data_IF_248093259965
#
_entry.id   IF_248093259965
#
_cell.length_a   1.000
_cell.length_b   1.000
_cell.length_c   1.000
_cell.angle_alpha   90.00
_cell.angle_beta   90.00
_cell.angle_gamma   90.00
#
_symmetry.space_group_name_H-M   'P 1'
#
loop_
_entity.id
_entity.type
_entity.pdbx_description
1 polymer ?
#
# COMPACT_ATOMS: atom_id res chain seq x y z
N UNK A 1 15.19 58.24 25.55
CA UNK A 1 13.96 58.20 24.92
C UNK A 1 13.55 58.98 23.50
N UNK A 2 13.15 57.54 22.31
CA UNK A 2 13.98 56.42 21.66
C UNK A 2 14.31 56.77 20.28
N UNK A 3 14.82 55.69 19.08
CA UNK A 3 14.57 55.20 18.44
C UNK A 3 14.38 55.68 17.27
N UNK A 4 15.38 55.70 15.76
CA UNK A 4 14.84 54.53 15.19
C UNK A 4 16.59 54.68 14.21
N UNK A 5 17.60 53.47 14.15
CA UNK A 5 18.35 53.08 13.44
C UNK A 5 17.82 52.12 12.37
N UNK A 6 17.27 52.19 10.86
CA UNK A 6 17.27 51.50 9.73
C UNK A 6 18.43 50.84 9.17
N UNK A 7 18.63 50.01 10.29
CA UNK A 7 19.71 48.91 9.33
C UNK A 7 18.95 48.14 8.29
N UNK A 8 18.94 48.47 6.95
CA UNK A 8 18.60 47.04 5.54
C UNK A 8 19.00 46.26 5.85
N UNK A 9 18.95 45.25 6.70
CA UNK A 9 19.77 43.89 6.18
C UNK A 9 18.85 42.88 5.26
N UNK A 10 18.98 43.20 3.60
CA UNK A 10 18.65 42.02 3.00
C UNK A 10 19.20 40.94 3.62
N UNK A 11 18.21 40.16 4.27
CA UNK A 11 18.29 38.42 3.96
C UNK A 11 17.85 37.72 2.75
N UNK A 12 18.79 38.34 2.16
CA UNK A 12 18.91 36.92 0.59
C UNK A 12 18.08 35.13 1.43
N UNK A 13 16.82 35.45 1.52
CA UNK A 13 16.31 33.75 1.25
C UNK A 13 16.52 33.05 0.25
N UNK A 14 17.81 32.35 -0.05
CA UNK A 14 17.88 31.71 -0.67
C UNK A 14 17.11 30.15 -0.28
N UNK A 15 15.72 30.19 -0.78
CA UNK A 15 15.04 29.05 -0.96
C UNK A 15 15.55 27.74 -1.78
N UNK A 16 16.37 27.30 -0.73
CA UNK A 16 16.63 25.31 -1.80
C UNK A 16 15.45 25.16 -1.11
N UNK A 17 14.59 24.65 -2.49
CA UNK A 17 13.66 23.42 -2.13
C UNK A 17 14.37 22.37 -2.18
N UNK A 18 15.27 21.84 -0.99
CA UNK A 18 15.65 20.45 -1.01
C UNK A 18 14.14 19.76 -1.20
N UNK A 19 14.08 19.09 -2.13
CA UNK A 19 14.11 17.56 -2.28
C UNK A 19 14.51 16.77 -0.84
N UNK A 20 13.96 15.83 0.04
CA UNK A 20 14.72 15.33 0.99
C UNK A 20 15.85 14.61 0.36
N UNK A 21 17.07 15.17 0.66
CA UNK A 21 18.56 14.85 0.43
C UNK A 21 18.30 13.29 0.62
N UNK A 22 18.67 12.38 -0.28
CA UNK A 22 18.82 10.76 -0.06
C UNK A 22 20.24 10.96 0.43
N UNK A 23 19.85 10.52 1.86
CA UNK A 23 21.10 10.91 2.79
C UNK A 23 22.42 10.15 2.84
N UNK A 24 23.41 10.75 1.69
CA UNK A 24 24.49 10.20 1.13
C UNK A 24 25.48 10.05 1.84
N UNK A 25 26.16 8.78 1.65
CA UNK A 25 28.15 8.59 2.34
C UNK A 25 27.82 7.72 3.26
N UNK A 26 26.28 8.59 4.43
CA UNK A 26 26.62 7.90 5.69
C UNK A 26 25.89 6.22 5.98
N UNK A 27 24.75 5.93 4.87
CA UNK A 27 24.31 4.76 4.45
C UNK A 27 25.45 3.98 4.33
N UNK A 28 26.16 4.10 3.49
CA UNK A 28 27.07 2.70 2.91
C UNK A 28 28.74 3.03 4.20
N UNK A 29 28.36 3.91 5.00
CA UNK A 29 29.48 3.43 6.53
C UNK A 29 28.87 2.76 7.50
N UNK A 30 27.84 2.98 7.45
CA UNK A 30 26.59 2.23 8.60
C UNK A 30 26.51 0.46 8.03
N UNK A 31 26.00 0.55 6.97
CA UNK A 31 26.18 -1.41 6.18
C UNK A 31 27.12 -2.09 6.16
N UNK A 32 28.65 -1.23 6.02
CA UNK A 32 29.80 -1.69 5.84
C UNK A 32 30.11 -2.51 7.05
N UNK A 33 29.27 -1.86 8.37
CA UNK A 33 29.28 -2.93 9.38
C UNK A 33 28.50 -4.05 9.80
N UNK A 34 27.26 -4.12 8.89
CA UNK A 34 26.39 -5.12 9.35
C UNK A 34 26.33 -6.18 8.41
N UNK A 35 27.08 -6.47 7.25
CA UNK A 35 27.33 -7.66 6.43
C UNK A 35 25.96 -7.22 5.19
N UNK A 36 27.49 -7.80 4.49
CA UNK A 36 26.52 -7.74 2.64
C UNK A 36 25.38 -8.89 2.56
N UNK A 37 24.56 -7.91 2.32
CA UNK A 37 23.45 -8.28 1.72
C UNK A 37 23.37 -8.93 0.66
N UNK A 38 23.07 -10.46 0.30
CA UNK A 38 22.79 -11.20 -0.66
C UNK A 38 21.21 -11.45 -1.26
N UNK A 39 21.11 -11.44 -2.04
CA UNK A 39 19.65 -11.15 -3.22
C UNK A 39 18.48 -12.28 -2.25
N UNK A 40 17.63 -11.89 -1.91
CA UNK A 40 16.89 -12.92 -1.00
C UNK A 40 16.35 -14.15 -1.56
N UNK A 41 17.31 -15.42 -1.11
CA UNK A 41 17.71 -16.40 -1.66
C UNK A 41 16.25 -17.14 -0.40
N UNK A 42 15.30 -18.21 -0.90
CA UNK A 42 13.98 -17.88 -0.02
C UNK A 42 14.28 -19.18 1.06
N UNK A 43 13.32 -18.78 2.11
CA UNK A 43 12.77 -19.54 3.02
C UNK A 43 13.88 -19.79 3.83
N UNK A 44 13.58 -19.08 5.07
CA UNK A 44 13.57 -19.36 7.00
C UNK A 44 14.06 -17.90 7.50
N UNK A 45 13.40 -18.07 8.67
CA UNK A 45 13.08 -16.88 9.76
C UNK A 45 14.32 -16.08 9.85
N UNK A 46 15.26 -15.74 8.51
CA UNK A 46 15.87 -14.25 8.74
C UNK A 46 15.11 -12.59 9.41
N UNK A 47 15.64 -11.62 10.01
CA UNK A 47 15.17 -10.86 10.26
C UNK A 47 15.31 -9.83 8.64
N UNK A 48 13.76 -9.58 8.02
CA UNK A 48 14.13 -8.54 7.05
C UNK A 48 15.09 -6.84 7.65
N UNK A 49 15.64 -7.00 6.47
CA UNK A 49 16.68 -5.51 6.53
C UNK A 49 16.57 -4.64 5.68
N UNK A 50 16.61 -3.53 5.93
CA UNK A 50 16.06 -2.41 5.52
C UNK A 50 16.62 -2.32 3.61
N UNK A 51 17.54 -2.77 3.20
CA UNK A 51 17.70 -3.05 1.66
C UNK A 51 16.41 -4.24 1.24
N UNK A 52 15.97 -5.05 1.95
CA UNK A 52 14.74 -5.73 1.51
C UNK A 52 13.47 -5.28 1.69
N UNK A 53 13.46 -4.45 2.37
CA UNK A 53 11.67 -3.32 2.73
C UNK A 53 12.12 -2.69 1.81
N UNK A 54 13.24 -1.74 1.56
CA UNK A 54 13.36 -0.79 0.22
C UNK A 54 12.95 -1.45 -1.29
N UNK A 55 13.77 -3.00 -1.37
CA UNK A 55 13.19 -3.76 -2.80
C UNK A 55 11.67 -3.79 -2.49
N UNK A 56 11.13 -4.54 -1.54
CA UNK A 56 9.55 -4.65 -1.64
C UNK A 56 8.98 -3.42 -1.71
N UNK A 57 9.13 -2.16 -0.85
CA UNK A 57 8.66 -1.06 -1.35
C UNK A 57 8.90 -0.57 -3.30
N UNK A 58 10.03 -0.65 -3.55
CA UNK A 58 10.03 -0.12 -4.98
C UNK A 58 9.49 -1.66 -5.67
N UNK A 59 9.11 -2.68 -5.35
CA UNK A 59 8.48 -3.56 -6.33
C UNK A 59 6.60 -2.90 -6.31
N UNK A 60 6.15 -2.61 -5.31
CA UNK A 60 5.17 -2.22 -5.08
C UNK A 60 4.82 -0.72 -6.21
N UNK A 61 5.47 0.39 -6.43
CA UNK A 61 5.79 1.60 -6.69
C UNK A 61 5.96 1.10 -8.22
N UNK A 62 6.63 0.40 -8.60
CA UNK A 62 7.01 -0.06 -9.89
C UNK A 62 5.36 -0.44 -10.43
N UNK A 63 4.62 -1.41 -10.24
CA UNK A 63 3.08 -1.84 -10.33
C UNK A 63 2.21 -0.68 -10.13
N UNK A 64 2.82 1.01 -9.21
CA UNK A 64 1.73 2.20 -9.42
C UNK A 64 1.95 2.90 -10.12
N UNK A 65 3.56 2.95 -10.79
CA UNK A 65 3.55 3.40 -11.67
C UNK A 65 3.18 2.74 -13.05
N UNK A 66 3.17 1.73 -13.39
CA UNK A 66 3.26 0.96 -14.21
C UNK A 66 1.31 0.91 -14.81
N UNK A 67 0.75 0.98 -13.26
CA UNK A 67 -0.59 1.10 -13.41
C UNK A 67 -1.01 2.30 -14.06
N UNK A 68 -0.58 3.71 -13.51
CA UNK A 68 -0.82 4.92 -14.03
C UNK A 68 -0.44 5.18 -15.42
N UNK A 69 0.38 4.55 -15.69
CA UNK A 69 1.17 4.90 -17.11
C UNK A 69 0.50 3.99 -18.08
N UNK A 70 -0.21 3.16 -17.69
CA UNK A 70 -0.68 1.98 -19.09
C UNK A 70 -2.27 2.73 -18.83
N UNK A 71 -2.95 2.97 -17.64
CA UNK A 71 -4.54 3.67 -17.69
C UNK A 71 -4.65 5.09 -18.29
N UNK A 72 -3.55 6.02 -17.93
CA UNK A 72 -3.48 6.76 -18.93
C UNK A 72 -2.98 7.13 -20.51
N UNK A 73 -2.48 5.88 -20.90
CA UNK A 73 -1.91 5.76 -21.94
C UNK A 73 -3.36 5.03 -23.04
N UNK A 74 -4.24 4.35 -22.26
CA UNK A 74 -5.50 3.59 -22.62
C UNK A 74 -6.24 4.76 -22.60
N UNK A 75 -6.73 5.74 -21.89
CA UNK A 75 -7.74 6.49 -21.40
C UNK A 75 -7.68 7.86 -21.86
N UNK A 76 -8.31 8.65 -22.74
CA UNK A 76 -7.97 9.89 -22.86
C UNK A 76 -8.87 10.50 -21.54
N UNK A 77 -8.17 11.95 -21.24
CA UNK A 77 -9.31 12.82 -20.86
C UNK A 77 -10.67 13.24 -20.75
N UNK A 78 -11.02 13.31 -22.10
CA UNK A 78 -12.45 12.96 -22.46
C UNK A 78 -12.99 11.97 -21.38
N UNK A 79 -12.54 10.42 -21.33
CA UNK A 79 -13.31 9.49 -20.53
C UNK A 79 -13.42 9.84 -18.92
N UNK A 80 -11.90 10.97 -18.74
CA UNK A 80 -12.68 11.02 -17.06
C UNK A 80 -13.67 12.23 -16.62
N UNK A 81 -13.75 13.36 -18.27
CA UNK A 81 -14.16 13.71 -18.47
C UNK A 81 -16.04 13.66 -18.14
N UNK A 82 -16.73 12.67 -18.67
CA UNK A 82 -17.38 11.58 -18.90
C UNK A 82 -17.83 10.96 -17.44
N UNK A 83 -16.80 11.26 -16.23
CA UNK A 83 -17.22 10.61 -15.19
C UNK A 83 -17.65 12.10 -14.31
N UNK A 84 -17.46 13.01 -14.97
CA UNK A 84 -18.45 14.41 -14.03
C UNK A 84 -16.87 15.06 -13.69
N UNK A 85 -15.52 14.58 -14.09
CA UNK A 85 -14.46 15.23 -13.45
C UNK A 85 -13.89 16.23 -14.44
N UNK A 86 -13.68 17.70 -13.62
CA UNK A 86 -13.13 19.07 -13.94
C UNK A 86 -11.99 18.64 -14.79
N UNK A 87 -11.05 19.41 -15.44
CA UNK A 87 -9.77 19.90 -16.18
C UNK A 87 -8.72 19.81 -15.11
N UNK A 88 -8.87 20.35 -14.11
CA UNK A 88 -8.19 20.60 -12.62
C UNK A 88 -8.02 19.51 -12.13
N UNK A 89 -9.37 18.63 -11.70
CA UNK A 89 -9.28 17.38 -11.66
C UNK A 89 -8.78 15.89 -11.84
N UNK A 90 -8.72 15.93 -13.51
CA UNK A 90 -7.94 15.32 -14.28
C UNK A 90 -6.49 15.80 -14.05
N UNK A 91 -6.49 16.96 -14.40
CA UNK A 91 -4.92 17.00 -14.33
C UNK A 91 -4.04 16.29 -12.28
N UNK A 92 -4.75 16.60 -11.48
CA UNK A 92 -4.70 16.21 -10.07
C UNK A 92 -4.51 14.87 -10.26
N UNK A 93 -5.17 13.85 -11.30
CA UNK A 93 -5.45 12.47 -11.51
C UNK A 93 -3.86 11.87 -11.98
N UNK A 94 -3.75 12.86 -12.94
CA UNK A 94 -2.52 12.62 -13.38
C UNK A 94 -1.13 12.92 -12.97
N UNK A 95 -1.42 13.62 -11.99
CA UNK A 95 -0.57 13.84 -10.81
C UNK A 95 0.45 13.35 -10.20
N UNK A 96 -0.96 12.19 -9.29
CA UNK A 96 -0.77 10.79 -8.73
C UNK A 96 0.67 9.71 -9.83
N UNK A 97 -0.09 9.58 -10.85
CA UNK A 97 1.08 9.07 -11.72
C UNK A 97 2.38 9.55 -11.80
N UNK A 98 2.52 11.05 -11.76
CA UNK A 98 3.86 11.31 -12.12
C UNK A 98 4.84 11.28 -10.64
N UNK A 99 4.18 11.31 -9.36
CA UNK A 99 4.73 11.45 -7.88
C UNK A 99 5.10 9.84 -8.22
N UNK A 100 4.23 8.84 -8.25
CA UNK A 100 4.59 7.12 -8.58
C UNK A 100 6.22 7.05 -9.03
N UNK A 101 6.05 7.80 -10.48
CA UNK A 101 7.19 7.62 -11.34
C UNK A 101 8.40 8.13 -10.43
N UNK A 102 7.91 9.25 -9.52
CA UNK A 102 9.20 10.19 -8.79
C UNK A 102 9.59 8.98 -7.45
N UNK A 103 8.59 8.37 -6.87
CA UNK A 103 8.90 7.31 -5.64
C UNK A 103 10.22 6.45 -6.37
N UNK A 104 9.81 5.68 -7.57
CA UNK A 104 10.39 4.65 -8.15
C UNK A 104 11.97 5.13 -8.46
N UNK A 105 12.22 6.48 -9.22
CA UNK A 105 13.25 6.96 -9.14
C UNK A 105 14.52 7.04 -7.88
N UNK A 106 13.33 7.69 -6.95
CA UNK A 106 13.87 7.79 -5.24
C UNK A 106 14.22 6.54 -5.28
N UNK A 107 13.65 5.26 -4.75
CA UNK A 107 14.06 4.13 -4.33
C UNK A 107 15.11 3.30 -4.77
N UNK A 108 15.43 3.47 -6.39
CA UNK A 108 15.75 2.51 -7.17
C UNK A 108 17.41 3.33 -6.80
N UNK A 109 17.04 4.62 -6.80
CA UNK A 109 18.31 5.48 -6.19
C UNK A 109 19.23 5.28 -4.64
N UNK A 110 17.73 5.02 -3.83
CA UNK A 110 18.44 4.47 -2.34
C UNK A 110 18.67 3.19 -2.13
N UNK A 111 18.49 2.65 -2.85
CA UNK A 111 19.01 1.30 -3.27
C UNK A 111 19.99 0.78 -4.07
N UNK A 112 20.29 1.44 -5.35
CA UNK A 112 21.37 1.61 -5.56
C UNK A 112 22.96 2.06 -4.59
N UNK A 113 22.16 2.99 -4.11
CA UNK A 113 23.69 3.63 -2.69
C UNK A 113 23.77 2.91 -1.78
N UNK A 114 22.55 2.25 -1.72
CA UNK A 114 22.94 1.07 -0.64
C UNK A 114 23.89 -0.57 -1.29
N UNK A 115 24.48 -0.51 -2.59
CA UNK A 115 25.01 -1.16 -2.85
C UNK A 115 24.62 -2.22 -3.25
N UNK A 116 23.08 -2.03 -3.25
CA UNK A 116 22.17 -3.45 -4.11
C UNK A 116 21.76 -2.84 -4.92
N UNK A 117 21.43 -4.01 -5.72
CA UNK A 117 21.11 -3.72 -7.40
C UNK A 117 19.33 -3.43 -7.26
N UNK A 118 18.60 -2.77 -8.06
CA UNK A 118 17.02 -2.29 -7.63
C UNK A 118 16.66 -3.27 -8.43
N UNK A 119 15.49 -4.04 -7.89
CA UNK A 119 14.42 -4.53 -8.54
C UNK A 119 14.06 -4.19 -9.79
N UNK A 120 13.84 -4.68 -10.52
CA UNK A 120 13.02 -4.29 -11.93
C UNK A 120 11.51 -4.35 -12.19
N UNK A 121 10.67 -3.46 -12.92
CA UNK A 121 9.47 -3.40 -12.65
C UNK A 121 8.56 -5.17 -13.55
N UNK A 122 7.99 -5.55 -13.44
CA UNK A 122 7.32 -6.86 -13.75
C UNK A 122 6.16 -6.75 -14.61
N UNK A 123 6.01 -7.48 -15.72
CA UNK A 123 4.95 -7.26 -16.62
C UNK A 123 3.48 -7.48 -15.85
N UNK A 124 2.64 -6.71 -16.28
CA UNK A 124 1.45 -6.84 -15.47
C UNK A 124 0.28 -6.65 -16.04
N UNK A 125 -1.37 -7.02 -15.08
CA UNK A 125 -2.57 -7.34 -15.81
C UNK A 125 -3.35 -6.44 -14.89
N UNK A 126 -4.06 -5.34 -15.17
CA UNK A 126 -4.76 -4.80 -14.26
C UNK A 126 -5.82 -4.96 -15.20
N UNK A 127 -6.81 -5.73 -16.01
CA UNK A 127 -7.82 -6.09 -16.11
C UNK A 127 -9.28 -4.67 -16.29
N UNK A 128 -8.76 -3.28 -16.04
CA UNK A 128 -9.91 -2.02 -16.15
C UNK A 128 -9.75 -1.92 -17.82
N UNK A 129 -11.43 -1.77 -17.99
CA UNK A 129 -11.42 -1.75 -19.38
C UNK A 129 -12.01 -0.64 -19.71
N UNK A 130 -12.37 0.45 -18.47
CA UNK A 130 -12.73 1.92 -18.68
C UNK A 130 -12.04 2.76 -17.85
N UNK A 131 -12.13 4.50 -17.56
CA UNK A 131 -11.52 4.94 -16.74
C UNK A 131 -12.18 5.17 -15.83
N UNK A 132 -13.52 4.24 -15.45
CA UNK A 132 -14.42 4.70 -13.89
C UNK A 132 -13.13 2.92 -12.63
N UNK A 133 -13.73 2.12 -13.67
CA UNK A 133 -12.74 0.92 -13.28
C UNK A 133 -11.11 0.99 -13.16
N UNK A 134 -9.97 1.95 -14.13
CA UNK A 134 -9.42 2.38 -13.64
C UNK A 134 -9.09 3.18 -12.17
N UNK A 135 -10.18 4.57 -12.31
CA UNK A 135 -10.16 5.22 -10.94
C UNK A 135 -10.57 4.52 -9.91
N UNK A 136 -11.26 3.67 -9.45
CA UNK A 136 -11.65 2.76 -8.54
C UNK A 136 -10.70 1.75 -8.48
N UNK A 137 -9.56 1.33 -8.73
CA UNK A 137 -8.28 0.36 -9.13
C UNK A 137 -7.21 1.09 -8.30
N UNK A 138 -7.22 2.30 -8.80
CA UNK A 138 -6.43 3.51 -8.33
C UNK A 138 -6.34 3.76 -6.83
N UNK A 139 -8.03 4.35 -6.27
CA UNK A 139 -7.72 3.96 -5.12
C UNK A 139 -7.45 2.54 -4.26
N UNK A 140 -8.05 1.89 -4.84
CA UNK A 140 -7.63 0.07 -3.99
C UNK A 140 -5.72 0.04 -3.70
N UNK A 141 -5.41 0.88 -5.03
CA UNK A 141 -3.76 -0.01 -4.76
C UNK A 141 -3.11 1.37 -4.04
N UNK A 142 -3.78 2.80 -3.87
CA UNK A 142 -2.92 3.97 -2.93
C UNK A 142 -3.25 3.27 -1.39
N UNK A 143 -4.52 2.59 -1.41
CA UNK A 143 -4.61 2.16 0.06
C UNK A 143 -3.72 1.30 0.21
N UNK A 144 -3.65 0.17 -0.63
CA UNK A 144 -2.08 -0.81 -0.25
C UNK A 144 -0.94 -0.31 0.08
N UNK A 145 -0.65 0.79 -0.66
CA UNK A 145 0.38 1.63 -0.38
C UNK A 145 0.63 2.05 0.59
N UNK A 146 -0.27 2.79 0.81
CA UNK A 146 -0.57 3.00 2.51
C UNK A 146 -0.23 2.10 3.51
N UNK A 147 -0.87 1.06 3.45
CA UNK A 147 -1.02 -0.05 4.57
C UNK A 147 -0.13 -0.61 4.39
N UNK A 148 1.21 -1.07 3.26
CA UNK A 148 2.50 -1.55 3.32
C UNK A 148 3.60 -0.51 4.13
N UNK A 149 3.78 1.19 3.76
CA UNK A 149 4.34 1.70 4.10
C UNK A 149 4.57 1.74 5.87
N UNK A 150 3.06 1.69 6.02
CA UNK A 150 2.42 2.18 7.21
C UNK A 150 2.60 0.43 8.20
N UNK A 151 2.78 -0.55 7.73
CA UNK A 151 3.21 -1.55 8.23
C UNK A 151 4.66 -2.14 8.26
N UNK A 152 5.21 -1.40 7.29
CA UNK A 152 7.10 -1.56 7.16
C UNK A 152 7.57 -0.49 7.98
N UNK A 153 6.66 0.77 8.73
CA UNK A 153 7.51 1.38 9.45
C UNK A 153 8.20 0.92 10.60
N UNK A 154 7.81 0.13 10.99
CA UNK A 154 8.03 -0.87 12.84
C UNK A 154 9.08 -1.82 12.08
N UNK A 155 9.31 -1.67 11.03
CA UNK A 155 10.55 -2.93 10.65
C UNK A 155 11.60 -2.46 10.05
N UNK A 156 11.76 -1.07 9.55
CA UNK A 156 12.98 0.10 9.21
C UNK A 156 13.75 0.20 10.44
N UNK A 157 15.00 -0.07 10.64
CA UNK A 157 16.29 0.33 11.28
C UNK A 157 16.79 1.47 11.68
N UNK A 158 17.34 2.10 9.96
CA UNK A 158 17.72 2.96 9.62
C UNK A 158 16.82 4.29 9.68
N UNK A 159 16.82 5.60 11.05
CA UNK A 159 15.65 6.44 11.06
C UNK A 159 15.64 6.89 9.75
N UNK A 160 16.61 7.10 8.95
CA UNK A 160 17.31 7.99 7.33
C UNK A 160 16.25 7.35 6.75
N UNK A 161 16.16 5.92 6.65
CA UNK A 161 15.21 5.13 5.39
C UNK A 161 13.33 5.63 6.27
N UNK A 162 13.63 5.29 7.46
CA UNK A 162 12.44 5.62 7.92
C UNK A 162 11.16 6.89 7.73
N UNK A 163 12.48 8.15 7.84
CA UNK A 163 12.03 9.52 7.37
C UNK A 163 11.65 9.22 5.92
N UNK A 164 12.67 8.81 5.07
CA UNK A 164 11.91 8.64 4.06
C UNK A 164 10.94 8.03 3.48
N UNK A 165 10.81 6.86 3.81
CA UNK A 165 9.48 5.69 3.57
C UNK A 165 8.16 6.62 4.48
N UNK A 166 8.17 7.05 5.42
CA UNK A 166 7.17 8.33 5.90
C UNK A 166 6.78 9.51 4.74
N UNK A 167 7.64 9.97 4.46
CA UNK A 167 7.49 11.10 3.17
C UNK A 167 7.02 10.57 2.04
N UNK A 168 6.98 9.50 1.53
CA UNK A 168 6.07 8.47 0.84
C UNK A 168 4.57 8.39 1.25
N UNK A 169 4.70 7.62 2.31
CA UNK A 169 3.50 7.10 3.05
C UNK A 169 2.63 8.69 2.98
N UNK A 170 2.94 9.91 3.15
CA UNK A 170 2.22 10.85 3.31
C UNK A 170 1.61 10.83 2.04
N UNK A 171 2.23 10.96 1.11
CA UNK A 171 2.14 11.13 -0.44
C UNK A 171 0.75 10.15 -1.02
N UNK A 172 1.47 9.19 -0.63
CA UNK A 172 0.28 7.52 -0.50
C UNK A 172 -1.31 8.00 0.05
N UNK A 173 -1.34 8.91 1.24
CA UNK A 173 -2.67 8.73 1.71
C UNK A 173 -3.34 10.26 1.15
N UNK A 174 -2.43 11.08 0.44
CA UNK A 174 -3.40 12.21 -0.32
C UNK A 174 -3.83 11.62 -1.40
N UNK A 175 -2.97 10.55 -2.57
CA UNK A 175 -3.25 10.10 -3.54
C UNK A 175 -4.67 9.51 -3.72
N UNK A 176 -4.75 8.43 -1.87
CA UNK A 176 -5.91 7.58 -1.68
C UNK A 176 -7.08 8.71 -1.47
N UNK A 177 -7.05 9.97 -0.66
CA UNK A 177 -7.69 10.53 -0.30
C UNK A 177 -8.49 11.52 -1.38
N UNK A 178 -7.42 11.93 -2.73
CA UNK A 178 -7.98 12.50 -3.53
C UNK A 178 -8.90 11.38 -4.91
N UNK A 179 -8.22 10.13 -5.23
CA UNK A 179 -9.39 9.38 -5.79
C UNK A 179 -10.77 9.02 -4.83
N UNK A 180 -10.56 8.99 -3.75
CA UNK A 180 -11.92 9.06 -3.08
C UNK A 180 -13.13 9.99 -3.31
N UNK A 181 -12.25 11.31 -3.35
CA UNK A 181 -13.10 12.29 -3.61
C UNK A 181 -13.63 12.17 -5.04
N UNK A 182 -12.74 12.42 -5.86
CA UNK A 182 -12.81 11.76 -7.71
C UNK A 182 -14.06 11.24 -7.81
N UNK A 183 -14.12 9.61 -6.91
CA UNK A 183 -15.09 8.74 -7.35
C UNK A 183 -16.23 9.39 -6.39
N UNK A 184 -16.62 10.82 -5.55
CA UNK A 184 -17.45 10.71 -4.74
C UNK A 184 -17.52 10.08 -3.88
N UNK A 185 -16.69 9.55 -3.19
CA UNK A 185 -16.65 8.76 -1.33
C UNK A 185 -16.12 9.81 -0.54
N UNK A 186 -15.89 9.58 0.52
CA UNK A 186 -15.73 10.36 1.94
C UNK A 186 -14.19 10.37 1.53
N UNK A 187 -13.61 11.67 1.05
CA UNK A 187 -11.72 11.88 1.41
C UNK A 187 -11.44 10.76 2.67
N UNK A 188 -11.76 11.14 3.94
CA UNK A 188 -11.07 10.39 5.43
C UNK A 188 -12.29 9.44 5.77
N UNK A 189 -12.27 8.30 5.48
CA UNK A 189 -13.22 7.56 6.14
C UNK A 189 -13.04 7.17 7.59
N UNK A 190 -11.99 7.60 8.12
CA UNK A 190 -11.65 6.82 9.22
C UNK A 190 -10.46 7.62 9.76
N UNK A 191 -10.60 7.24 11.21
CA UNK A 191 -9.37 8.30 11.95
C UNK A 191 -7.90 7.64 12.13
N UNK A 192 -7.52 6.58 11.39
CA UNK A 192 -6.43 5.80 11.50
C UNK A 192 -6.32 4.82 10.09
N UNK A 193 -5.27 4.30 9.32
CA UNK A 193 -5.38 3.65 8.33
C UNK A 193 -5.33 2.26 9.21
N UNK A 194 -4.98 0.94 8.39
CA UNK A 194 -4.71 -0.12 8.78
C UNK A 194 -3.14 -0.68 8.47
N UNK A 195 -2.40 -0.98 9.18
CA UNK A 195 -1.22 -1.70 8.80
C UNK A 195 -1.22 -3.04 8.60
N UNK A 196 -0.32 -3.06 6.93
CA UNK A 196 -0.82 -4.91 6.81
C UNK A 196 0.84 -5.25 6.62
N UNK A 197 1.12 -6.68 7.18
CA UNK A 197 2.45 -7.09 6.90
C UNK A 197 2.51 -7.63 5.12
N UNK A 198 4.02 -7.73 5.23
CA UNK A 198 4.51 -8.00 3.61
C UNK A 198 4.11 -9.08 2.71
N UNK A 199 3.60 -10.06 3.61
CA UNK A 199 2.81 -10.95 2.77
C UNK A 199 1.33 -10.75 2.40
N UNK A 200 0.81 -10.14 3.36
CA UNK A 200 -0.29 -9.56 3.49
C UNK A 200 -0.41 -8.83 2.30
N UNK A 201 0.26 -7.67 2.07
CA UNK A 201 0.24 -6.61 0.83
C UNK A 201 0.35 -7.19 -0.20
N UNK A 202 1.36 -8.29 -0.17
CA UNK A 202 2.10 -8.79 -1.64
C UNK A 202 1.16 -9.79 -2.05
N UNK A 203 0.16 -10.61 -1.32
CA UNK A 203 -1.17 -11.36 -1.62
C UNK A 203 -2.32 -10.17 -2.64
N UNK A 204 -2.07 -8.98 -2.15
CA UNK A 204 -2.91 -7.77 -2.82
C UNK A 204 -2.85 -7.42 -4.14
N UNK A 205 -1.30 -7.66 -4.35
CA UNK A 205 -0.21 -6.75 -5.27
C UNK A 205 -0.26 -8.14 -6.21
N UNK A 206 -0.47 -9.48 -5.41
CA UNK A 206 -0.08 -10.55 -6.88
C UNK A 206 -0.74 -10.84 -7.80
N UNK A 207 -2.33 -10.44 -8.14
CA UNK A 207 -3.28 -10.74 -9.01
C UNK A 207 -3.42 -9.65 -10.36
N UNK A 208 -2.13 -8.69 -10.14
CA UNK A 208 -1.68 -8.01 -11.10
C UNK A 208 -0.47 -8.05 -11.62
N UNK A 209 0.38 -9.35 -11.31
CA UNK A 209 1.93 -9.40 -11.72
C UNK A 209 1.74 -10.51 -12.40
N UNK A 210 1.93 -10.37 -13.59
CA UNK A 210 1.85 -11.55 -14.56
C UNK A 210 3.42 -12.58 -14.50
N UNK A 211 4.34 -11.74 -14.46
CA UNK A 211 5.81 -12.22 -14.48
C UNK A 211 7.01 -10.89 -14.31
N UNK A 212 7.75 -11.61 -13.44
CA UNK A 212 9.11 -10.46 -13.44
C UNK A 212 10.20 -10.75 -13.58
N UNK A 213 11.22 -10.10 -14.11
CA UNK A 213 12.93 -10.34 -14.90
C UNK A 213 13.19 -10.98 -13.34
N UNK A 214 14.32 -11.75 -13.51
CA UNK A 214 15.27 -12.99 -13.04
C UNK A 214 15.97 -11.65 -11.99
N UNK A 215 15.65 -12.31 -10.75
CA UNK A 215 16.22 -11.75 -9.33
C UNK A 215 15.38 -10.28 -9.08
N UNK A 216 14.49 -9.87 -9.95
CA UNK A 216 13.21 -9.52 -9.33
C UNK A 216 11.89 -9.66 -8.69
N UNK A 217 11.93 -11.31 -8.46
CA UNK A 217 10.91 -12.23 -8.01
C UNK A 217 11.04 -11.56 -6.59
N UNK A 218 10.05 -11.31 -5.84
CA UNK A 218 9.95 -11.47 -3.95
C UNK A 218 9.97 -12.92 -4.05
N UNK A 219 10.72 -13.01 -3.21
CA UNK A 219 11.01 -14.08 -2.11
C UNK A 219 9.60 -14.58 -1.18
N UNK A 220 8.63 -14.21 -1.48
CA UNK A 220 6.80 -14.51 -0.80
C UNK A 220 5.95 -14.80 -1.67
N UNK A 221 5.61 -15.88 -1.21
CA UNK A 221 4.13 -16.56 -1.77
C UNK A 221 3.14 -15.16 -1.10
N UNK A 222 2.23 -15.58 -2.07
CA UNK A 222 0.61 -14.85 -1.96
C UNK A 222 0.37 -16.06 -0.93
N UNK A 223 -0.80 -15.59 0.04
CA UNK A 223 -1.81 -16.41 0.73
C UNK A 223 -2.72 -16.99 -0.46
N UNK A 224 -3.95 -17.56 -0.64
CA UNK A 224 -4.59 -18.18 -0.94
C UNK A 224 -5.61 -16.40 -1.30
N UNK A 225 -6.40 -16.97 -2.94
CA UNK A 225 -7.17 -15.54 -3.00
C UNK A 225 -8.67 -15.43 -2.55
N UNK A 226 -8.95 -14.84 -1.97
CA UNK A 226 -10.69 -15.03 -1.41
C UNK A 226 -11.45 -14.64 -2.87
N UNK A 227 -12.17 -15.15 -3.09
CA UNK A 227 -13.35 -14.96 -3.63
C UNK A 227 -14.60 -14.41 -2.98
N UNK A 228 -15.23 -13.21 -3.45
CA UNK A 228 -16.61 -13.24 -2.99
C UNK A 228 -17.96 -13.53 -3.98
N UNK A 229 -18.68 -13.98 -3.38
CA UNK A 229 -19.91 -14.57 -3.51
C UNK A 229 -21.01 -13.76 -4.83
N UNK A 230 -21.03 -14.12 -5.22
CA UNK A 230 -22.29 -12.93 -6.42
C UNK A 230 -23.13 -12.28 -5.79
N UNK A 231 -23.69 -12.83 -4.50
CA UNK A 231 -24.79 -11.83 -4.09
C UNK A 231 -24.30 -11.15 -2.98
N UNK A 232 -23.16 -10.96 -2.70
CA UNK A 232 -22.19 -10.34 -1.89
C UNK A 232 -21.08 -8.78 -2.36
N UNK A 233 -21.31 -7.69 -1.92
CA UNK A 233 -20.63 -6.28 -2.62
C UNK A 233 -19.82 -5.89 -1.55
N UNK A 234 -18.13 -6.14 -1.99
CA UNK A 234 -17.27 -5.36 -1.11
C UNK A 234 -17.13 -4.39 -1.11
N UNK A 235 -17.92 -3.07 -2.06
CA UNK A 235 -18.10 -1.78 -1.84
C UNK A 235 -19.01 -1.51 -0.90
N UNK A 236 -19.81 -2.62 -0.64
CA UNK A 236 -21.34 -2.55 0.49
C UNK A 236 -20.83 -2.77 1.87
N UNK A 237 -19.84 -2.40 2.49
CA UNK A 237 -19.76 -2.56 3.66
C UNK A 237 -20.35 -2.33 4.84
N UNK A 238 -21.66 -3.02 4.89
CA UNK A 238 -22.73 -2.49 5.59
C UNK A 238 -22.88 -3.35 7.44
N UNK A 239 -22.17 -2.59 8.67
CA UNK A 239 -21.94 -3.68 9.72
C UNK A 239 -23.01 -4.24 9.93
N UNK A 240 -23.22 -5.61 10.20
CA UNK A 240 -24.19 -6.55 10.77
C UNK A 240 -24.82 -7.16 9.47
N UNK A 241 -24.73 -6.94 8.18
CA UNK A 241 -24.67 -7.79 7.41
C UNK A 241 -23.78 -9.07 7.28
N UNK A 242 -24.53 -10.03 6.72
CA UNK A 242 -23.56 -11.08 6.09
C UNK A 242 -22.82 -10.93 5.17
N UNK A 243 -21.23 -11.52 5.19
CA UNK A 243 -20.62 -11.68 3.55
C UNK A 243 -20.03 -12.74 3.80
N UNK A 244 -20.51 -13.63 2.50
CA UNK A 244 -20.18 -14.92 1.96
C UNK A 244 -18.66 -14.54 1.00
N UNK A 245 -18.00 -15.31 1.31
CA UNK A 245 -16.74 -15.50 0.64
C UNK A 245 -16.22 -16.64 0.65
N UNK A 246 -15.79 -17.23 -0.47
CA UNK A 246 -14.98 -18.08 -0.60
C UNK A 246 -13.53 -18.40 -0.73
N UNK A 247 -12.78 -19.21 -0.38
CA UNK A 247 -11.18 -19.47 -0.83
C UNK A 247 -10.87 -20.46 -1.78
N UNK A 248 -10.22 -19.88 -2.66
CA UNK A 248 -9.53 -21.42 -3.60
C UNK A 248 -9.68 -23.25 -3.09
N UNK A 249 -8.98 -23.57 -3.35
CA UNK A 249 -9.43 -24.90 -2.78
C UNK A 249 -8.27 -25.06 -1.23
N UNK A 250 -9.41 -25.06 -0.52
CA UNK A 250 -9.05 -25.16 1.29
C UNK A 250 -9.87 -23.71 1.80
N UNK A 251 -10.38 -23.55 1.59
CA UNK A 251 -10.82 -22.62 3.44
C UNK A 251 -10.67 -23.98 4.26
N UNK A 252 -10.14 -24.98 4.23
CA UNK A 252 -9.80 -26.55 5.47
C UNK A 252 -9.01 -25.62 6.05
N UNK A 253 -9.40 -25.46 7.94
CA UNK A 253 -9.10 -24.83 8.64
C UNK A 253 -9.30 -23.56 9.04
N UNK A 254 -9.84 -22.94 8.21
CA UNK A 254 -10.60 -21.45 8.72
C UNK A 254 -11.40 -21.83 9.49
N UNK A 255 -11.47 -20.97 10.46
CA UNK A 255 -12.56 -20.61 11.37
C UNK A 255 -13.11 -19.43 12.25
N UNK A 256 -12.71 -18.46 11.45
CA UNK A 256 -12.79 -17.00 11.38
C UNK A 256 -13.00 -16.36 10.56
N UNK A 257 -13.69 -14.68 10.15
CA UNK A 257 -12.99 -13.78 9.37
C UNK A 257 -11.96 -12.80 10.44
N UNK A 258 -11.45 -12.55 9.72
CA UNK A 258 -10.51 -11.01 10.15
C UNK A 258 -10.40 -10.10 9.10
N UNK A 259 -10.99 -8.87 10.31
CA UNK A 259 -11.45 -7.77 9.45
C UNK A 259 -10.71 -6.70 10.25
N UNK A 260 -9.61 -6.49 9.40
CA UNK A 260 -8.15 -5.45 9.91
C UNK A 260 -8.48 -4.51 9.49
N UNK A 261 -8.76 -3.23 10.10
CA UNK A 261 -9.61 -2.28 9.88
C UNK A 261 -8.58 -0.84 10.39
N UNK A 262 -8.66 0.25 10.32
CA UNK A 262 -8.11 1.35 11.15
C UNK A 262 -9.06 1.28 12.27
N UNK A 263 -8.30 2.16 13.31
CA UNK A 263 -9.13 2.01 14.71
C UNK A 263 -9.50 1.02 15.54
N UNK A 264 -9.70 0.13 14.92
CA UNK A 264 -10.10 -0.96 15.81
C UNK A 264 -8.76 -1.79 16.76
N UNK A 265 -9.47 -1.82 18.02
CA UNK A 265 -8.40 -2.55 19.06
C UNK A 265 -9.21 -3.55 19.78
N UNK A 266 -8.28 -4.10 20.46
CA UNK A 266 -6.76 -3.98 20.77
C UNK A 266 -6.46 -4.85 18.74
N UNK A 267 -4.69 -4.49 18.94
CA UNK A 267 -4.36 -5.57 17.35
C UNK A 267 -4.89 -5.15 15.94
N UNK A 268 -6.17 -4.52 15.72
CA UNK A 268 -6.68 -4.03 14.83
C UNK A 268 -7.14 -4.38 14.03
N UNK A 269 -7.31 -5.86 14.41
CA UNK A 269 -8.52 -7.18 13.57
C UNK A 269 -10.05 -7.62 14.44
N UNK A 270 -10.69 -7.03 13.93
CA UNK A 270 -11.83 -7.83 14.48
C UNK A 270 -12.25 -9.07 14.07
N UNK A 271 -12.80 -10.32 14.93
CA UNK A 271 -12.89 -11.54 14.50
C UNK A 271 -13.93 -12.10 14.84
N UNK A 272 -14.52 -12.47 13.45
CA UNK A 272 -16.36 -13.08 13.76
C UNK A 272 -16.11 -14.47 13.14
N UNK A 273 -17.05 -15.87 13.91
CA UNK A 273 -16.63 -16.72 13.26
C UNK A 273 -17.33 -16.91 11.70
N UNK A 274 -17.00 -18.00 11.31
CA UNK A 274 -17.07 -18.20 9.93
C UNK A 274 -17.57 -19.66 9.83
N UNK A 275 -18.15 -19.56 8.44
CA UNK A 275 -18.84 -20.94 7.75
C UNK A 275 -18.78 -20.83 6.48
N UNK A 276 -18.74 -21.65 5.47
CA UNK A 276 -18.56 -21.59 4.28
C UNK A 276 -20.02 -21.49 3.51
N UNK A 277 -21.04 -21.73 4.15
CA UNK A 277 -22.42 -21.52 3.87
C UNK A 277 -23.19 -20.21 4.53
N UNK A 278 -22.87 -20.27 5.86
CA UNK A 278 -23.24 -18.53 6.11
C UNK A 278 -22.42 -17.75 6.05
N UNK A 279 -21.32 -17.32 5.85
CA UNK A 279 -20.12 -16.43 5.83
C UNK A 279 -19.89 -15.44 6.58
N UNK A 280 -19.43 -14.74 6.71
CA UNK A 280 -19.13 -13.96 8.08
C UNK A 280 -20.04 -12.72 8.49
N UNK A 281 -20.29 -12.77 9.74
CA UNK A 281 -20.64 -11.36 10.09
C UNK A 281 -19.59 -9.77 9.99
N UNK A 282 -20.47 -8.82 9.26
CA UNK A 282 -19.57 -7.64 9.46
C UNK A 282 -19.81 -6.93 10.85
N UNK A 283 -18.55 -7.10 11.35
CA UNK A 283 -18.41 -6.56 13.25
C UNK A 283 -18.54 -5.06 13.52
N UNK A 284 -19.11 -4.53 14.37
CA UNK A 284 -19.14 -3.30 14.58
C UNK A 284 -17.54 -2.49 15.15
N UNK A 285 -17.12 -1.40 14.26
CA UNK A 285 -16.07 -0.64 14.88
C UNK A 285 -15.08 -0.64 13.58
N UNK A 286 -15.51 -1.57 12.77
CA UNK A 286 -14.93 -1.50 11.26
C UNK A 286 -15.48 -0.17 10.54
N UNK A 287 -14.63 0.41 9.79
CA UNK A 287 -14.97 1.81 9.13
C UNK A 287 -13.80 1.62 8.09
N UNK A 288 -14.25 2.95 6.66
CA UNK A 288 -13.61 3.10 5.70
C UNK A 288 -12.73 1.87 4.87
N UNK A 289 -11.90 1.85 4.51
CA UNK A 289 -10.65 0.31 3.93
C UNK A 289 -10.59 -0.31 5.37
N UNK A 290 -11.16 -1.33 4.73
CA UNK A 290 -10.86 -2.72 5.92
C UNK A 290 -10.63 -4.04 4.70
N UNK A 291 -9.50 -4.73 5.81
CA UNK A 291 -9.55 -6.33 5.06
C UNK A 291 -9.41 -7.14 5.80
N UNK A 292 -10.13 -8.41 4.52
CA UNK A 292 -10.88 -9.51 4.81
C UNK A 292 -10.02 -10.47 4.67
N UNK A 293 -9.50 -11.14 5.59
CA UNK A 293 -8.94 -12.63 5.93
C UNK A 293 -9.62 -13.27 6.01
N UNK A 294 -9.31 -14.93 5.74
CA UNK A 294 -10.02 -15.96 6.92
C UNK A 294 -9.04 -16.03 7.66
N UNK A 295 -9.20 -16.81 8.85
CA UNK A 295 -8.18 -16.94 9.82
C UNK A 295 -8.53 -18.52 10.64
N UNK A 296 -7.31 -19.29 11.23
CA UNK A 296 -7.22 -20.45 11.59
C UNK A 296 -7.80 -20.41 13.58
N UNK A 297 -7.39 -19.37 13.76
CA UNK A 297 -7.67 -19.09 15.12
C UNK A 297 -8.70 -17.07 15.35
N UNK A 298 -8.63 -17.01 16.52
CA UNK A 298 -9.66 -15.69 17.09
C UNK A 298 -8.65 -15.36 18.08
N UNK A 299 -7.47 -14.93 18.01
CA UNK A 299 -7.11 -14.14 19.27
C UNK A 299 -7.35 -13.14 19.66
N UNK A 300 -7.22 -13.04 21.03
CA UNK A 300 -7.80 -12.14 22.12
C UNK A 300 -7.10 -10.47 21.82
N UNK A 301 -6.57 -10.97 21.75
CA UNK A 301 -5.27 -9.34 21.53
C UNK A 301 -5.34 -8.78 20.20
N UNK A 302 -6.36 -9.38 18.99
CA UNK A 302 -7.07 -9.00 18.15
C UNK A 302 -6.02 -8.96 16.91
N UNK A 303 -4.60 -9.63 17.00
CA UNK A 303 -3.24 -9.55 16.11
C UNK A 303 -3.43 -10.48 15.52
N UNK A 304 -3.63 -10.53 14.23
CA UNK A 304 -3.88 -11.01 12.46
C UNK A 304 -2.12 -10.93 12.69
N UNK A 305 -1.74 -12.92 12.49
CA UNK A 305 -0.52 -13.40 11.69
C UNK A 305 -0.26 -14.33 10.88
N UNK A 306 0.81 -14.04 9.86
CA UNK A 306 0.57 -14.80 8.87
C UNK A 306 0.74 -16.32 9.18
N UNK A 307 0.74 -16.78 10.29
CA UNK A 307 0.81 -18.03 10.83
C UNK A 307 -0.53 -18.79 11.20
N UNK A 308 -1.61 -17.81 11.29
CA UNK A 308 -3.17 -18.09 11.53
C UNK A 308 -4.12 -17.24 10.20
N UNK A 309 -3.44 -16.86 9.62
CA UNK A 309 -4.20 -16.81 8.13
C UNK A 309 -4.06 -17.62 7.30
N UNK A 310 -5.36 -18.06 7.21
CA UNK A 310 -5.74 -19.21 6.02
C UNK A 310 -6.27 -18.66 4.55
N UNK A 311 -6.75 -17.21 3.93
CA UNK A 311 -6.58 -17.15 2.83
C UNK A 311 -6.69 -15.29 2.75
N UNK A 312 -6.73 -15.04 1.88
CA UNK A 312 -6.50 -13.11 1.76
C UNK A 312 -5.55 -12.55 1.92
N UNK A 313 -5.65 -11.10 2.18
CA UNK A 313 -6.72 -10.40 2.40
C UNK A 313 -7.80 -10.06 1.29
N UNK A 314 -8.93 -9.89 1.08
CA UNK A 314 -9.74 -8.63 0.48
C UNK A 314 -10.19 -7.92 0.84
N UNK A 315 -10.08 -7.02 -0.41
CA UNK A 315 -10.49 -5.56 0.28
C UNK A 315 -11.75 -4.99 0.21
N UNK A 316 -12.40 -4.59 1.58
CA UNK A 316 -13.96 -3.59 1.64
C UNK A 316 -14.31 -2.72 2.06
N UNK A 317 -14.82 -1.92 1.81
CA UNK A 317 -15.32 -0.82 2.17
C UNK A 317 -14.94 0.63 1.22
N UNK A 318 -14.73 0.56 -0.41
CA UNK A 318 -14.13 1.57 -1.10
C UNK A 318 -15.31 2.63 -0.63
#
# INVERSE_FOLDING_TARGET
MPSLKFAALAFLAATASALPAVPGNKWIKRQAQNGTATPPTGGTTGKLTDPDILQFALTLEHLEEAFYRQGFAKFPDSDFAALGLKENQIKDLKGIGQTEQEHVTFLQSAIAQAGVQPVQPCEYDFKFTDAAGMATQGALLENIGVSAYLGAAKLIKDPDILTAAGSILTIESRHQSSLRVLLGQTAVPQAFDAPLGPKAVFSLAAPFIKSCPEGSNLALSAFPELTMSPESNAREMTVGSMLKVAAGAGAAGAKSCAFTSGGVLPGGTMFTPFSETEGCQIPQGVAGVTYLSLASSSPLDGVLTDGITVAGPMILGL
#
